data_IF_516604640659
#
_entry.id   IF_516604640659
#
_cell.length_a   1.000
_cell.length_b   1.000
_cell.length_c   1.000
_cell.angle_alpha   90.00
_cell.angle_beta   90.00
_cell.angle_gamma   90.00
#
_symmetry.space_group_name_H-M   'P 1'
#
loop_
_entity.id
_entity.type
_entity.pdbx_description
1 polymer ?
#
# COMPACT_ATOMS: atom_id res chain seq x y z
N UNK A 1 3.15 14.95 3.77
CA UNK A 1 4.66 14.99 3.62
C UNK A 1 4.62 12.67 3.02
N UNK A 2 5.27 13.02 1.72
CA UNK A 2 5.38 11.29 1.13
C UNK A 2 6.64 10.69 2.04
N UNK A 3 6.07 9.76 2.12
CA UNK A 3 7.39 8.60 2.22
C UNK A 3 7.25 7.51 1.39
N UNK A 4 8.75 6.61 1.04
CA UNK A 4 8.81 5.61 0.00
C UNK A 4 8.73 4.44 0.80
N UNK A 5 8.12 3.48 0.56
CA UNK A 5 7.79 2.10 1.34
C UNK A 5 8.02 1.03 0.38
N UNK A 6 9.25 -0.12 0.90
CA UNK A 6 9.75 -1.03 -0.47
C UNK A 6 9.35 -2.19 0.49
N UNK A 7 8.60 -2.95 -0.26
CA UNK A 7 8.18 -4.54 0.30
C UNK A 7 7.21 -5.09 -0.77
N UNK A 8 7.16 -6.12 0.11
CA UNK A 8 6.09 -7.22 -0.51
C UNK A 8 4.85 -7.10 -0.63
N UNK A 9 4.19 -7.47 -1.92
CA UNK A 9 2.40 -7.12 -1.78
C UNK A 9 2.41 -8.89 -1.41
N UNK A 10 1.43 -8.81 -0.24
CA UNK A 10 1.31 -9.33 0.79
C UNK A 10 -0.22 -10.42 -0.27
N UNK A 11 -1.22 -9.20 0.17
CA UNK A 11 -2.74 -9.53 0.02
C UNK A 11 -3.40 -8.20 -0.30
N UNK A 12 -4.59 -8.35 -0.85
CA UNK A 12 -5.27 -7.31 -1.67
C UNK A 12 -6.95 -7.41 -1.32
N UNK A 13 -7.21 -6.94 -0.56
CA UNK A 13 -8.40 -7.14 0.00
C UNK A 13 -9.18 -6.41 -0.53
N UNK A 14 -10.31 -6.66 -1.60
CA UNK A 14 -11.31 -5.53 -2.24
C UNK A 14 -12.40 -5.91 -1.85
N UNK A 15 -13.45 -4.56 -1.66
CA UNK A 15 -14.37 -4.45 -1.49
C UNK A 15 -15.18 -3.29 -1.63
N UNK A 16 -16.66 -3.79 -2.16
CA UNK A 16 -17.64 -3.20 -2.96
C UNK A 16 -19.00 -2.57 -1.62
N UNK A 17 -19.39 -1.97 -1.55
CA UNK A 17 -20.48 -1.16 -0.46
C UNK A 17 -21.28 -0.35 -0.47
N UNK A 18 -21.85 -0.12 -0.03
CA UNK A 18 -23.28 1.24 -0.13
C UNK A 18 -22.12 2.77 -0.27
N UNK A 19 -21.07 2.71 0.08
CA UNK A 19 -20.34 3.37 0.38
C UNK A 19 -18.80 4.17 -0.83
N UNK A 20 -19.28 3.08 -1.78
CA UNK A 20 -18.40 2.62 -2.95
C UNK A 20 -17.72 1.47 -2.55
N UNK A 21 -15.84 1.79 -3.71
CA UNK A 21 -15.39 0.78 -3.63
C UNK A 21 -14.30 1.33 -2.77
N UNK A 22 -13.76 0.00 -1.79
CA UNK A 22 -11.92 0.47 -1.36
C UNK A 22 -11.84 -1.46 -1.24
N UNK A 23 -10.47 -1.02 -0.80
CA UNK A 23 -9.30 -1.82 -1.22
C UNK A 23 -8.66 -2.19 0.54
N UNK A 24 -8.26 -3.17 1.08
CA UNK A 24 -7.27 -2.98 1.93
C UNK A 24 -6.06 -3.63 1.54
N UNK A 25 -4.75 -2.77 1.57
CA UNK A 25 -3.65 -3.61 0.98
C UNK A 25 -2.78 -4.03 2.10
N UNK A 26 -1.96 -4.98 2.17
CA UNK A 26 -0.87 -5.71 2.58
C UNK A 26 0.53 -5.43 2.65
N UNK A 27 1.43 -4.78 2.68
CA UNK A 27 2.87 -4.98 2.17
C UNK A 27 3.29 -5.25 3.80
N UNK A 28 4.61 -6.56 3.19
CA UNK A 28 5.74 -7.08 3.72
C UNK A 28 6.91 -6.03 3.80
N UNK A 29 6.95 -4.87 4.79
CA UNK A 29 8.11 -3.87 4.53
C UNK A 29 9.34 -4.69 5.61
N UNK A 30 11.12 -4.93 4.90
CA UNK A 30 12.06 -4.76 5.78
C UNK A 30 11.85 -3.84 6.54
N UNK A 31 11.64 -3.20 7.72
CA UNK A 31 12.30 -1.64 8.09
C UNK A 31 13.27 -2.37 9.58
N UNK A 32 14.56 -1.24 9.43
CA UNK A 32 15.68 -2.26 10.44
C UNK A 32 15.69 -3.56 10.73
N UNK A 33 16.04 -4.25 9.82
CA UNK A 33 16.31 -5.41 9.93
C UNK A 33 15.23 -6.59 10.37
N UNK A 34 14.23 -5.91 10.61
CA UNK A 34 12.74 -6.82 10.69
C UNK A 34 11.35 -6.59 9.98
N UNK A 35 11.12 -7.90 10.03
CA UNK A 35 10.26 -7.96 8.48
C UNK A 35 8.56 -7.16 9.22
N UNK A 36 7.93 -6.01 9.05
CA UNK A 36 7.21 -5.49 9.57
C UNK A 36 5.67 -5.63 8.48
N UNK A 37 4.86 -6.05 8.80
CA UNK A 37 3.76 -5.93 7.80
C UNK A 37 2.89 -4.34 8.10
N UNK A 38 2.45 -3.45 7.17
CA UNK A 38 2.14 -2.54 6.96
C UNK A 38 0.83 -2.51 6.12
N UNK A 39 -0.52 -1.83 6.19
CA UNK A 39 -1.69 -2.10 5.95
C UNK A 39 -1.90 -1.17 5.44
N UNK A 40 -2.47 -0.69 4.40
CA UNK A 40 -3.31 0.43 4.03
C UNK A 40 -4.34 0.70 3.07
N UNK A 41 -5.18 1.66 2.88
CA UNK A 41 -6.76 1.62 2.34
C UNK A 41 -6.55 2.52 1.06
N UNK A 42 -6.84 1.89 0.10
CA UNK A 42 -7.31 3.06 -1.51
C UNK A 42 -9.00 2.80 -1.39
N UNK A 43 -9.30 3.67 -2.30
CA UNK A 43 -10.47 4.03 -3.22
C UNK A 43 -10.62 4.10 -3.90
N UNK A 44 -9.22 3.42 -5.15
CA UNK A 44 -9.13 3.18 -6.34
C UNK A 44 -8.97 2.37 -6.54
N UNK A 45 -9.96 1.66 -7.82
CA UNK A 45 -10.18 0.58 -8.50
C UNK A 45 -8.50 0.27 -9.46
N UNK A 46 -8.22 1.19 -9.67
CA UNK A 46 -7.23 1.24 -11.04
C UNK A 46 -5.60 0.71 -10.00
N UNK A 47 -5.78 1.30 -8.71
CA UNK A 47 -4.47 0.96 -7.82
C UNK A 47 -4.51 -0.06 -7.07
N UNK A 48 -5.64 -0.77 -6.79
CA UNK A 48 -5.72 -2.16 -6.31
C UNK A 48 -5.67 -2.88 -7.35
N UNK A 49 -6.08 -2.47 -8.49
CA UNK A 49 -6.21 -3.83 -9.72
C UNK A 49 -4.34 -3.76 -9.53
N UNK A 50 -3.88 -2.75 -9.50
CA UNK A 50 -2.41 -2.44 -9.64
C UNK A 50 -1.49 -3.07 -8.74
N UNK A 51 -1.78 -2.96 -7.33
CA UNK A 51 -1.29 -4.10 -6.15
C UNK A 51 -1.71 -5.46 -6.57
N UNK A 52 -3.03 -5.69 -6.97
CA UNK A 52 -3.66 -7.19 -7.17
C UNK A 52 -2.33 -7.95 -8.59
N UNK A 53 -2.17 -7.18 -9.40
CA UNK A 53 -1.07 -7.65 -10.20
C UNK A 53 0.03 -7.71 -10.00
N UNK A 54 0.78 -7.18 -8.89
CA UNK A 54 2.02 -7.07 -7.94
C UNK A 54 2.29 -7.78 -7.16
N UNK A 55 0.90 -9.05 -6.55
CA UNK A 55 0.84 -10.07 -5.88
C UNK A 55 2.63 -11.04 -5.16
N UNK A 56 2.91 -10.92 -4.43
CA UNK A 56 4.01 -11.37 -4.38
C UNK A 56 5.33 -11.02 -4.93
N UNK A 57 5.11 -9.83 -5.23
CA UNK A 57 6.21 -9.25 -6.24
C UNK A 57 6.56 -8.14 -4.98
N UNK A 58 7.98 -7.31 -5.31
CA UNK A 58 8.31 -6.68 -4.24
C UNK A 58 8.15 -5.04 -5.02
N UNK A 59 7.17 -4.29 -4.55
CA UNK A 59 6.84 -2.94 -4.83
C UNK A 59 7.75 -1.90 -4.19
N UNK A 60 7.64 -0.90 -4.88
CA UNK A 60 8.25 0.42 -3.89
C UNK A 60 7.31 1.36 -4.48
N UNK A 61 6.05 1.91 -2.97
CA UNK A 61 5.23 2.87 -3.09
C UNK A 61 5.47 3.76 -2.17
N UNK A 62 4.93 5.35 -2.69
CA UNK A 62 5.19 6.19 -2.53
C UNK A 62 3.75 6.56 -1.79
N UNK A 63 3.57 6.85 -0.61
CA UNK A 63 3.05 7.04 0.17
C UNK A 63 2.59 8.75 1.06
N UNK A 64 1.59 9.16 0.76
CA UNK A 64 1.62 10.66 1.74
C UNK A 64 1.08 10.20 3.37
N UNK A 65 2.12 10.70 4.04
CA UNK A 65 1.61 10.43 5.98
C UNK A 65 0.73 12.01 5.88
N UNK A 66 -0.81 11.65 6.63
CA UNK A 66 -1.63 12.67 7.06
C UNK A 66 -0.97 12.79 8.44
N UNK A 67 -1.30 13.96 8.81
CA UNK A 67 -1.49 14.10 10.59
C UNK A 67 -2.58 14.34 10.85
N UNK A 68 -3.17 13.60 11.61
CA UNK A 68 -4.17 13.58 12.63
C UNK A 68 -3.86 13.95 14.19
N UNK A 69 -5.15 14.25 14.72
CA UNK A 69 -5.27 14.59 16.11
C UNK A 69 -4.52 13.29 17.03
N UNK A 70 -4.10 12.22 16.19
CA UNK A 70 -3.48 11.17 17.00
C UNK A 70 -2.37 10.63 16.29
N UNK A 71 -1.75 11.72 15.81
CA UNK A 71 -0.15 11.59 15.26
C UNK A 71 -0.08 11.35 13.66
N UNK A 72 1.03 10.74 13.58
CA UNK A 72 0.84 10.31 11.84
C UNK A 72 0.30 9.42 11.36
N UNK A 73 -0.31 9.63 10.31
CA UNK A 73 -0.88 7.96 9.66
C UNK A 73 -0.42 7.82 8.49
N UNK A 74 -0.66 6.70 7.69
CA UNK A 74 -0.50 6.42 6.43
C UNK A 74 -1.78 6.77 5.76
N UNK A 75 -1.86 7.76 4.86
CA UNK A 75 -2.85 8.58 3.22
C UNK A 75 -2.63 8.15 2.37
N UNK A 76 -3.12 9.04 1.17
CA UNK A 76 -2.99 8.63 0.39
C UNK A 76 -1.67 7.94 -0.80
N UNK A 77 -1.83 6.87 -1.42
CA UNK A 77 -1.33 6.56 -2.06
C UNK A 77 -0.68 7.00 -3.36
N UNK A 78 0.25 7.57 -3.68
CA UNK A 78 0.98 8.69 -5.22
C UNK A 78 1.16 7.85 -6.00
N UNK A 79 2.17 6.81 -5.47
CA UNK A 79 2.55 6.00 -6.79
C UNK A 79 2.97 4.82 -5.94
N UNK A 80 2.82 3.73 -7.39
CA UNK A 80 3.46 2.37 -7.05
C UNK A 80 4.73 1.81 -8.09
N UNK A 81 5.69 1.36 -7.68
CA UNK A 81 6.88 0.99 -8.86
C UNK A 81 6.86 -0.57 -9.06
N UNK A 82 7.02 -1.40 -9.54
CA UNK A 82 7.45 -2.65 -9.30
C UNK A 82 8.55 -2.97 -9.43
N UNK A 83 9.27 -3.27 -8.78
CA UNK A 83 10.43 -3.95 -8.74
C UNK A 83 10.62 -4.80 -9.72
N UNK A 84 11.63 -4.19 -10.89
CA UNK A 84 12.13 -5.09 -12.03
C UNK A 84 12.16 -6.47 -12.25
N UNK A 85 11.81 -7.29 -11.68
CA UNK A 85 12.28 -8.44 -11.45
C UNK A 85 13.50 -9.04 -13.24
N UNK A 86 14.16 -8.73 -13.21
CA UNK A 86 15.03 -9.27 -14.13
C UNK A 86 14.63 -10.56 -14.77
#
# INVERSE_FOLDING_TARGET
MPITIVGIVEDVNSYEGKNGFGATITLSALLNKRRKTISFNTKSRELAATFESNLQVEVTVVIELSQSNFGLRLGEIMSITPSKTK
#
